data_IF_390376114264
#
_entry.id   IF_390376114264
#
_cell.length_a   1.000
_cell.length_b   1.000
_cell.length_c   1.000
_cell.angle_alpha   90.00
_cell.angle_beta   90.00
_cell.angle_gamma   90.00
#
_symmetry.space_group_name_H-M   'P 1'
#
loop_
_entity.id
_entity.type
_entity.pdbx_description
1 polymer ?
#
# COMPACT_ATOMS: atom_id res chain seq x y z
N UNK A 1 51.62 36.24 53.92
CA UNK A 1 53.11 35.82 53.10
C UNK A 1 53.52 37.23 52.73
N UNK A 2 54.79 37.41 53.24
CA UNK A 2 55.54 38.22 53.31
C UNK A 2 56.05 39.40 52.27
N UNK A 3 55.13 39.96 51.66
CA UNK A 3 55.58 41.17 50.84
C UNK A 3 56.94 42.32 50.89
N UNK A 4 57.44 42.15 51.93
CA UNK A 4 58.85 42.68 52.36
C UNK A 4 59.81 42.53 52.10
N UNK A 5 59.93 41.03 51.04
CA UNK A 5 61.12 40.76 50.52
C UNK A 5 61.33 41.19 49.08
N UNK A 6 60.70 41.45 48.38
CA UNK A 6 60.15 42.16 47.02
C UNK A 6 60.67 43.76 47.12
N UNK A 7 61.01 44.46 48.04
CA UNK A 7 61.04 45.56 47.87
C UNK A 7 62.72 46.02 47.54
N UNK A 8 63.52 44.98 47.66
CA UNK A 8 65.07 45.44 47.81
C UNK A 8 65.62 44.79 46.70
N UNK A 9 64.82 44.26 45.67
CA UNK A 9 65.49 43.37 44.40
C UNK A 9 65.87 44.53 43.57
N UNK A 10 66.74 44.80 42.66
CA UNK A 10 67.25 45.73 41.75
C UNK A 10 66.05 45.89 41.21
N UNK A 11 65.65 46.83 40.30
CA UNK A 11 64.67 47.28 39.27
C UNK A 11 64.95 46.08 38.35
N UNK A 12 66.33 45.67 37.60
CA UNK A 12 66.67 44.56 36.61
C UNK A 12 65.97 43.58 37.47
N UNK A 13 65.84 42.83 37.97
CA UNK A 13 65.47 41.46 38.43
C UNK A 13 63.82 41.36 38.54
N UNK A 14 63.06 42.29 38.76
CA UNK A 14 61.74 42.72 38.93
C UNK A 14 60.95 42.55 37.70
N UNK A 15 62.13 43.29 37.15
CA UNK A 15 61.25 43.12 35.27
C UNK A 15 61.79 42.18 34.73
N UNK A 16 62.54 41.53 34.95
CA UNK A 16 63.18 40.03 34.60
C UNK A 16 62.21 38.75 35.05
N UNK A 17 61.85 39.05 36.24
CA UNK A 17 60.80 38.32 37.01
C UNK A 17 59.33 38.43 36.50
N UNK A 18 58.84 39.78 36.53
CA UNK A 18 57.10 39.89 35.44
C UNK A 18 56.94 39.15 34.26
N UNK A 19 58.33 39.44 33.10
CA UNK A 19 58.52 38.95 31.76
C UNK A 19 58.57 37.79 32.15
N UNK A 20 59.57 36.84 33.11
CA UNK A 20 59.01 35.15 33.24
C UNK A 20 58.03 34.85 33.46
N UNK A 21 57.22 35.54 34.38
CA UNK A 21 55.80 35.25 34.86
C UNK A 21 54.83 35.23 33.23
N UNK A 22 55.12 36.47 32.77
CA UNK A 22 54.21 36.71 31.50
C UNK A 22 54.50 35.24 30.53
N UNK A 23 55.89 34.97 30.11
CA UNK A 23 56.21 34.03 29.36
C UNK A 23 55.67 32.54 30.20
N UNK A 24 55.87 32.30 31.25
CA UNK A 24 55.06 31.25 31.67
C UNK A 24 53.51 31.08 31.33
N UNK A 25 52.90 32.15 31.19
CA UNK A 25 51.48 32.48 31.24
C UNK A 25 50.93 32.31 29.82
N UNK A 26 51.94 32.81 28.81
CA UNK A 26 51.68 32.53 27.20
C UNK A 26 52.26 31.37 27.20
N UNK A 27 52.61 30.62 28.06
CA UNK A 27 52.91 29.16 27.48
C UNK A 27 51.92 28.04 27.55
N UNK A 28 51.32 28.56 28.97
CA UNK A 28 50.15 27.71 29.36
C UNK A 28 49.14 27.84 28.79
N UNK A 29 48.49 29.58 28.47
CA UNK A 29 47.48 29.87 27.32
C UNK A 29 47.75 28.91 26.02
N UNK A 30 48.92 29.00 25.64
CA UNK A 30 49.40 28.23 23.89
C UNK A 30 48.84 26.98 24.55
N UNK A 31 49.25 26.23 25.44
CA UNK A 31 48.94 25.00 25.74
C UNK A 31 47.89 24.26 25.61
N UNK A 32 46.99 25.35 26.02
CA UNK A 32 45.30 24.96 26.14
C UNK A 32 44.59 25.35 24.85
N UNK A 33 45.35 26.32 24.23
CA UNK A 33 44.83 26.43 22.90
C UNK A 33 44.99 25.64 21.99
N UNK A 34 46.13 25.00 21.79
CA UNK A 34 47.00 24.12 21.35
C UNK A 34 45.61 22.61 22.08
N UNK A 35 45.90 22.22 22.71
CA UNK A 35 44.55 21.25 23.20
C UNK A 35 43.46 21.12 22.56
N UNK A 36 42.90 22.52 23.27
CA UNK A 36 41.56 23.02 22.50
C UNK A 36 41.43 23.11 20.57
N UNK A 37 42.25 23.50 20.16
CA UNK A 37 42.49 23.61 19.08
C UNK A 37 42.55 21.99 18.66
N UNK A 38 43.11 21.05 19.19
CA UNK A 38 43.20 19.69 18.40
C UNK A 38 41.71 18.52 18.76
N UNK A 39 41.29 19.27 20.36
CA UNK A 39 40.31 18.30 20.56
C UNK A 39 39.12 19.27 19.26
N UNK A 40 38.65 20.01 19.11
CA UNK A 40 37.80 20.50 18.10
C UNK A 40 38.28 20.69 16.61
N UNK A 41 39.45 19.66 16.48
CA UNK A 41 39.56 19.29 14.85
C UNK A 41 39.15 17.93 14.87
N UNK A 42 39.53 17.25 15.82
CA UNK A 42 39.01 15.58 16.05
C UNK A 42 37.48 15.48 15.95
N UNK A 43 36.66 16.72 16.72
CA UNK A 43 35.52 16.46 16.99
C UNK A 43 34.81 17.04 15.62
N UNK A 44 35.04 17.89 15.02
CA UNK A 44 34.77 18.56 13.88
C UNK A 44 35.05 17.44 12.63
N UNK A 45 36.51 16.65 12.83
CA UNK A 45 36.33 15.49 11.55
C UNK A 45 35.29 14.57 12.20
N UNK A 46 34.85 14.15 12.83
CA UNK A 46 34.16 13.09 13.28
C UNK A 46 32.51 13.50 12.68
N UNK A 47 32.60 15.22 13.17
CA UNK A 47 30.67 15.12 12.85
C UNK A 47 30.86 15.55 11.46
N UNK A 48 31.24 16.03 10.49
CA UNK A 48 31.85 15.88 8.97
C UNK A 48 32.07 14.89 8.35
N UNK A 49 32.45 14.44 8.47
CA UNK A 49 33.35 13.43 7.69
C UNK A 49 32.50 12.20 8.21
N UNK A 50 31.75 11.88 9.23
CA UNK A 50 31.03 10.61 9.12
C UNK A 50 29.59 10.67 9.73
N UNK A 51 29.29 11.49 10.67
CA UNK A 51 28.01 11.43 11.12
C UNK A 51 27.13 12.36 10.09
N UNK A 52 27.15 13.37 9.40
CA UNK A 52 26.63 14.11 8.61
C UNK A 52 26.11 13.01 7.36
N UNK A 53 27.90 12.70 6.54
CA UNK A 53 27.23 12.11 5.59
C UNK A 53 26.05 10.63 5.73
N UNK A 54 26.22 9.81 6.66
CA UNK A 54 25.35 8.74 6.87
C UNK A 54 24.11 8.96 7.36
N UNK A 55 23.49 10.28 7.87
CA UNK A 55 22.41 10.59 8.32
C UNK A 55 21.76 11.37 6.56
N UNK A 56 22.46 11.79 5.91
CA UNK A 56 22.16 12.42 4.73
C UNK A 56 21.98 11.24 3.80
N UNK A 57 22.30 10.36 3.66
CA UNK A 57 22.12 8.93 2.68
C UNK A 57 21.15 8.16 3.45
N UNK A 58 20.87 7.79 4.76
CA UNK A 58 19.76 7.49 5.36
C UNK A 58 18.47 8.59 5.29
N UNK A 59 18.63 9.71 4.95
CA UNK A 59 17.34 10.48 4.65
C UNK A 59 17.18 10.11 3.04
N UNK A 60 17.94 9.95 2.08
CA UNK A 60 17.91 9.41 0.60
C UNK A 60 17.42 8.42 0.45
N UNK A 61 17.98 7.43 1.65
CA UNK A 61 17.25 6.09 1.20
C UNK A 61 15.27 5.96 1.69
N UNK A 62 15.43 6.81 2.61
CA UNK A 62 13.95 6.80 3.54
C UNK A 62 12.93 7.82 2.19
N UNK A 63 13.75 8.75 1.66
CA UNK A 63 12.80 9.46 0.80
C UNK A 63 12.72 8.67 -0.97
N UNK A 64 13.87 7.87 -1.13
CA UNK A 64 13.18 7.48 -2.25
C UNK A 64 12.44 5.49 -2.21
N UNK A 65 12.66 5.48 -1.34
CA UNK A 65 11.78 4.27 -0.48
C UNK A 65 10.10 5.09 -0.79
N UNK A 66 9.42 6.58 0.09
CA UNK A 66 8.83 7.42 -0.17
C UNK A 66 7.91 7.67 -1.59
N UNK A 67 9.48 7.69 -2.49
CA UNK A 67 8.91 8.17 -3.97
C UNK A 67 8.30 6.68 -4.33
N UNK A 68 9.34 5.56 -4.35
CA UNK A 68 8.65 4.21 -4.87
C UNK A 68 7.33 3.81 -4.33
N UNK A 69 6.70 3.80 -3.02
CA UNK A 69 5.94 3.57 -2.85
C UNK A 69 4.81 4.66 -3.24
N UNK A 70 5.38 5.67 -3.71
CA UNK A 70 4.19 6.74 -3.90
C UNK A 70 3.88 6.37 -5.52
N UNK A 71 4.94 5.89 -6.64
CA UNK A 71 4.99 5.42 -8.00
C UNK A 71 4.16 4.32 -8.15
N UNK A 72 4.01 3.68 -7.17
CA UNK A 72 3.63 1.99 -6.65
C UNK A 72 1.88 2.57 -6.88
N UNK A 73 2.01 3.27 -6.19
CA UNK A 73 -0.01 3.69 -5.97
C UNK A 73 -0.39 4.48 -6.70
N UNK A 74 0.74 4.91 -7.76
CA UNK A 74 -0.03 5.78 -8.79
C UNK A 74 -0.39 4.89 -9.74
N UNK A 75 0.70 3.57 -10.17
CA UNK A 75 0.35 2.59 -11.16
C UNK A 75 -0.99 1.42 -10.25
N UNK A 76 -0.76 1.27 -9.34
CA UNK A 76 -1.89 0.68 -9.16
C UNK A 76 -3.68 1.42 -9.68
N UNK A 77 -3.13 2.42 -9.47
CA UNK A 77 -4.62 3.65 -10.00
C UNK A 77 -5.00 3.61 -11.29
N UNK A 78 -3.91 4.18 -12.00
CA UNK A 78 -3.95 4.20 -13.15
C UNK A 78 -3.99 2.91 -14.56
N UNK A 79 -2.65 2.14 -14.21
CA UNK A 79 -2.27 0.88 -14.66
C UNK A 79 -1.32 1.83 -16.08
N UNK A 80 -1.33 3.12 -15.90
CA UNK A 80 -0.42 2.64 -17.64
C UNK A 80 1.13 2.79 -16.88
N UNK A 81 1.64 2.46 -18.60
CA UNK A 81 3.15 1.89 -18.74
C UNK A 81 4.17 3.15 -18.52
N UNK A 82 3.63 4.23 -18.20
CA UNK A 82 3.81 5.72 -18.01
C UNK A 82 4.25 5.13 -16.48
N UNK A 83 3.79 5.01 -15.25
CA UNK A 83 3.68 5.09 -14.29
C UNK A 83 4.17 4.07 -13.72
N UNK A 84 4.37 2.27 -14.46
CA UNK A 84 5.03 1.61 -13.88
C UNK A 84 6.63 1.63 -14.35
N UNK A 85 7.19 2.33 -15.82
CA UNK A 85 8.44 2.80 -15.93
C UNK A 85 9.15 3.50 -14.56
N UNK A 86 8.20 4.27 -14.15
CA UNK A 86 8.14 5.77 -13.10
C UNK A 86 8.72 4.63 -11.68
N UNK A 87 7.64 3.73 -11.53
CA UNK A 87 7.73 2.81 -10.44
C UNK A 87 8.88 1.55 -10.29
N UNK A 88 10.01 1.53 -11.55
CA UNK A 88 10.92 0.92 -11.84
C UNK A 88 12.05 1.05 -11.49
N UNK A 89 12.13 2.50 -12.26
CA UNK A 89 13.22 3.42 -12.20
C UNK A 89 13.17 3.81 -10.68
N UNK A 90 12.01 4.37 -9.70
CA UNK A 90 12.39 4.48 -8.44
C UNK A 90 12.86 3.58 -7.24
N UNK A 91 12.53 1.85 -7.95
CA UNK A 91 13.41 0.90 -7.10
C UNK A 91 14.82 1.02 -7.93
N UNK A 92 15.12 1.35 -8.65
CA UNK A 92 16.49 1.62 -8.87
C UNK A 92 17.56 3.03 -8.15
N UNK A 93 16.57 3.94 -8.14
CA UNK A 93 16.61 4.63 -7.22
C UNK A 93 16.87 4.64 -5.82
N UNK A 94 16.29 3.24 -5.08
CA UNK A 94 16.41 2.84 -3.96
C UNK A 94 17.36 1.76 -4.31
N UNK A 95 17.99 1.27 -5.40
CA UNK A 95 19.19 0.77 -4.99
C UNK A 95 20.54 1.28 -4.73
N UNK A 96 20.15 2.59 -5.98
CA UNK A 96 21.33 3.30 -5.61
C UNK A 96 22.04 3.96 -4.23
N UNK A 97 20.93 4.38 -3.45
CA UNK A 97 20.46 5.47 -2.31
C UNK A 97 21.40 4.10 -1.35
N UNK A 98 20.43 2.69 -1.18
CA UNK A 98 20.84 1.52 -0.40
C UNK A 98 22.06 1.53 -0.84
N UNK A 99 23.20 1.14 -1.81
CA UNK A 99 24.68 0.99 -2.28
C UNK A 99 25.45 2.24 -1.79
N UNK A 100 25.26 3.49 -1.60
CA UNK A 100 25.75 4.77 -1.14
C UNK A 100 25.41 4.37 0.78
N UNK A 101 25.07 4.49 1.26
CA UNK A 101 24.26 4.09 2.61
C UNK A 101 25.33 3.32 2.70
N UNK A 102 25.16 1.79 2.46
CA UNK A 102 26.40 1.08 2.04
C UNK A 102 28.12 1.13 2.39
N UNK A 103 28.10 2.05 1.27
CA UNK A 103 29.52 2.76 1.16
C UNK A 103 29.98 3.41 2.36
N UNK A 104 29.43 4.42 2.66
CA UNK A 104 29.46 5.43 3.94
C UNK A 104 29.57 4.44 5.31
N UNK A 105 29.01 3.54 5.47
CA UNK A 105 28.89 2.65 6.70
C UNK A 105 30.44 2.12 6.44
N UNK A 106 30.63 1.19 5.62
CA UNK A 106 31.36 0.52 5.02
C UNK A 106 33.09 1.20 5.36
N UNK A 107 33.09 2.24 5.27
CA UNK A 107 34.39 3.08 5.79
C UNK A 107 34.59 3.43 7.39
N UNK A 108 34.00 2.95 8.07
CA UNK A 108 33.73 2.88 9.73
C UNK A 108 33.12 1.85 9.91
N UNK A 109 33.77 0.53 10.29
CA UNK A 109 33.52 -0.79 10.63
C UNK A 109 32.69 -0.63 11.96
N UNK A 110 31.70 -0.65 12.50
CA UNK A 110 31.25 -1.09 13.52
C UNK A 110 29.73 -2.11 13.72
N UNK A 111 30.19 -3.17 14.61
CA UNK A 111 29.48 -4.25 14.28
C UNK A 111 28.43 -4.34 14.52
N UNK A 112 27.88 -3.19 16.11
CA UNK A 112 26.24 -2.89 15.71
C UNK A 112 26.02 -2.40 14.53
N UNK A 113 26.41 -1.47 13.51
CA UNK A 113 25.74 -0.83 12.34
C UNK A 113 25.77 -2.14 11.34
N UNK A 114 26.71 -2.90 11.14
CA UNK A 114 27.11 -4.09 10.20
C UNK A 114 25.29 -5.13 10.32
N UNK A 115 25.46 -5.17 11.59
CA UNK A 115 23.81 -5.93 11.38
C UNK A 115 22.57 -5.06 11.38
N UNK A 116 22.94 -3.59 12.04
CA UNK A 116 21.18 -2.73 10.69
C UNK A 116 21.04 -2.70 9.86
N UNK A 117 22.44 -2.62 8.97
CA UNK A 117 22.68 -2.83 7.54
C UNK A 117 22.31 -3.95 6.96
N UNK A 118 22.40 -4.87 7.36
CA UNK A 118 22.09 -6.55 6.94
C UNK A 118 20.30 -6.39 6.91
N UNK A 119 20.15 -6.10 8.07
CA UNK A 119 18.67 -6.11 8.33
C UNK A 119 17.63 -5.45 7.21
N UNK A 120 18.41 -3.45 7.17
CA UNK A 120 17.81 -2.67 6.01
C UNK A 120 18.05 -3.80 4.54
N UNK A 121 19.06 -4.04 4.41
CA UNK A 121 19.14 -5.00 2.67
C UNK A 121 18.24 -5.64 2.58
N UNK A 122 17.67 -6.62 4.33
CA UNK A 122 16.39 -7.42 4.08
C UNK A 122 15.50 -6.94 3.44
N UNK A 123 14.95 -6.07 4.46
CA UNK A 123 14.01 -5.72 4.36
C UNK A 123 13.62 -4.95 2.69
N UNK A 124 14.85 -3.98 2.48
CA UNK A 124 15.03 -3.45 1.08
C UNK A 124 14.31 -4.20 -0.43
N UNK A 125 14.95 -5.71 0.01
CA UNK A 125 14.86 -6.68 -0.82
C UNK A 125 13.29 -7.08 -0.92
N UNK A 126 13.03 -7.31 0.31
CA UNK A 126 11.58 -7.70 0.50
C UNK A 126 10.56 -6.36 0.01
N UNK A 127 10.84 -5.41 -0.07
CA UNK A 127 10.34 -4.11 -0.22
C UNK A 127 9.87 -4.47 -1.92
N UNK A 128 11.05 -4.36 -2.38
CA UNK A 128 10.89 -4.84 -3.79
C UNK A 128 10.71 -6.15 -4.45
N UNK A 129 10.74 -7.31 -3.69
CA UNK A 129 10.39 -8.51 -4.02
C UNK A 129 8.63 -8.44 -4.73
N UNK A 130 7.80 -7.23 -3.95
CA UNK A 130 6.47 -7.52 -4.00
C UNK A 130 6.37 -6.73 -5.80
N UNK A 131 7.57 -6.38 -6.76
CA UNK A 131 7.03 -5.33 -7.50
C UNK A 131 6.25 -6.41 -8.62
N UNK A 132 6.73 -7.76 -8.84
CA UNK A 132 6.04 -8.89 -9.72
C UNK A 132 4.74 -9.34 -9.23
N UNK A 133 4.73 -9.36 -7.75
CA UNK A 133 3.15 -9.13 -7.62
C UNK A 133 2.40 -8.59 -8.17
N UNK A 134 2.82 -7.08 -7.47
CA UNK A 134 1.92 -5.84 -7.77
C UNK A 134 1.71 -5.81 -8.98
N UNK A 135 2.57 -5.22 -10.25
CA UNK A 135 2.49 -5.76 -11.48
C UNK A 135 1.53 -6.09 -12.04
N UNK A 136 1.45 -7.81 -11.40
CA UNK A 136 0.69 -9.18 -12.40
C UNK A 136 0.02 -8.71 -11.66
N UNK A 137 -0.72 -8.09 -10.67
CA UNK A 137 -2.47 -7.22 -10.00
C UNK A 137 -2.71 -6.63 -11.00
N UNK A 138 -2.34 -5.64 -11.42
CA UNK A 138 -2.77 -4.29 -12.46
C UNK A 138 -2.90 -5.43 -13.93
N UNK A 139 -1.94 -6.15 -14.26
CA UNK A 139 -1.99 -6.88 -15.67
C UNK A 139 -3.15 -8.05 -15.61
N UNK A 140 -3.52 -8.20 -14.49
CA UNK A 140 -4.51 -9.44 -14.64
C UNK A 140 -5.95 -8.66 -13.63
N UNK A 141 -6.67 -8.09 -13.48
CA UNK A 141 -7.46 -7.50 -13.09
C UNK A 141 -8.87 -9.02 -12.34
N UNK A 142 -8.64 -10.02 -13.24
CA UNK A 142 -8.86 -11.11 -12.49
C UNK A 142 -8.61 -11.54 -11.36
N UNK A 143 -7.25 -12.03 -11.14
CA UNK A 143 -6.53 -11.61 -10.46
C UNK A 143 -6.64 -10.78 -8.75
N UNK A 144 -6.84 -9.72 -9.43
CA UNK A 144 -6.40 -8.58 -8.48
C UNK A 144 -7.92 -8.40 -7.35
N UNK A 145 -9.40 -8.35 -8.76
CA UNK A 145 -10.86 -7.99 -7.97
C UNK A 145 -11.08 -9.94 -7.48
N UNK A 146 -11.70 -9.84 -6.17
CA UNK A 146 -11.75 -11.27 -5.66
C UNK A 146 -13.88 -11.61 -6.22
N UNK A 147 -13.78 -10.06 -6.03
CA UNK A 147 -15.74 -10.47 -6.69
C UNK A 147 -15.92 -10.44 -8.25
N UNK A 148 -14.87 -10.21 -8.76
CA UNK A 148 -14.88 -10.88 -10.17
C UNK A 148 -14.51 -12.05 -10.66
N UNK A 149 -13.85 -12.20 -9.68
CA UNK A 149 -13.34 -13.84 -9.95
C UNK A 149 -14.39 -14.93 -9.50
N UNK A 150 -15.12 -14.34 -8.32
CA UNK A 150 -16.08 -15.35 -8.02
C UNK A 150 -17.38 -14.60 -8.72
N UNK A 151 -17.75 -13.90 -9.19
CA UNK A 151 -18.60 -13.47 -10.05
C UNK A 151 -18.85 -14.67 -10.79
N UNK A 152 -17.55 -14.47 -11.57
CA UNK A 152 -17.46 -15.46 -12.79
C UNK A 152 -17.32 -16.97 -12.79
N UNK A 153 -17.18 -17.44 -11.36
CA UNK A 153 -17.26 -18.63 -10.70
C UNK A 153 -18.45 -19.00 -10.51
N UNK A 154 -19.23 -18.20 -9.78
CA UNK A 154 -20.82 -18.44 -9.08
C UNK A 154 -21.96 -17.53 -9.16
N UNK A 155 -21.85 -16.72 -10.15
CA UNK A 155 -22.73 -16.09 -10.48
C UNK A 155 -23.10 -16.31 -11.91
N UNK A 156 -22.05 -15.51 -12.74
CA UNK A 156 -22.30 -15.34 -14.44
C UNK A 156 -22.74 -16.80 -14.73
N UNK A 157 -22.29 -17.98 -14.43
CA UNK A 157 -23.03 -19.36 -15.21
C UNK A 157 -24.23 -19.66 -14.80
N UNK A 158 -24.98 -19.27 -13.81
CA UNK A 158 -26.10 -19.35 -12.94
C UNK A 158 -27.03 -18.29 -13.40
N UNK A 159 -26.64 -16.86 -13.74
CA UNK A 159 -27.34 -16.23 -14.55
C UNK A 159 -27.79 -16.26 -16.13
N UNK A 160 -26.38 -16.97 -16.54
CA UNK A 160 -26.84 -17.41 -18.02
C UNK A 160 -27.62 -18.42 -18.18
N UNK A 161 -27.80 -19.76 -17.35
CA UNK A 161 -28.75 -20.43 -17.17
C UNK A 161 -30.61 -19.80 -17.20
N UNK A 162 -30.20 -19.19 -16.37
CA UNK A 162 -32.00 -18.07 -15.80
C UNK A 162 -32.22 -17.52 -17.41
N UNK A 163 -31.15 -17.04 -18.09
CA UNK A 163 -31.25 -16.20 -19.29
C UNK A 163 -32.04 -17.27 -20.13
N UNK A 164 -31.14 -18.49 -20.60
CA UNK A 164 -31.10 -19.25 -21.39
C UNK A 164 -32.70 -20.10 -21.38
N UNK A 165 -33.48 -20.44 -20.04
CA UNK A 165 -34.35 -21.24 -19.48
C UNK A 165 -35.68 -19.78 -19.77
N UNK A 166 -35.54 -18.42 -19.32
CA UNK A 166 -36.40 -17.22 -19.83
C UNK A 166 -36.24 -17.38 -21.51
N UNK A 167 -35.44 -18.05 -22.27
CA UNK A 167 -35.18 -17.63 -23.63
C UNK A 167 -36.17 -19.00 -24.09
N UNK A 168 -35.67 -20.10 -23.55
CA UNK A 168 -36.63 -21.48 -23.91
C UNK A 168 -38.34 -21.02 -23.53
N UNK A 169 -38.68 -19.98 -22.72
CA UNK A 169 -40.17 -20.22 -22.14
C UNK A 169 -40.29 -19.55 -23.32
N UNK A 170 -39.86 -17.97 -23.93
CA UNK A 170 -40.30 -17.34 -24.72
C UNK A 170 -40.29 -18.22 -26.11
N UNK A 171 -39.34 -18.83 -26.90
CA UNK A 171 -39.48 -20.30 -27.77
C UNK A 171 -40.81 -20.27 -28.07
N UNK A 172 -40.92 -21.34 -26.84
CA UNK A 172 -42.30 -22.06 -26.65
C UNK A 172 -43.44 -20.93 -27.36
N UNK A 173 -43.64 -20.18 -26.99
CA UNK A 173 -44.64 -19.20 -27.15
C UNK A 173 -45.23 -19.11 -28.93
N UNK A 174 -43.89 -19.19 -29.37
CA UNK A 174 -44.50 -19.06 -31.06
C UNK A 174 -44.78 -20.09 -31.32
N UNK A 175 -45.16 -21.50 -31.04
CA UNK A 175 -45.93 -22.67 -31.19
C UNK A 175 -46.86 -22.50 -30.92
N UNK A 176 -47.75 -21.74 -30.34
CA UNK A 176 -49.44 -21.91 -29.74
C UNK A 176 -50.01 -20.10 -30.44
N UNK A 177 -51.18 -20.94 -30.30
CA UNK A 177 -52.02 -20.00 -30.83
C UNK A 177 -52.22 -18.80 -30.32
N UNK A 178 -52.03 -17.88 -31.24
CA UNK A 178 -52.44 -16.49 -30.61
C UNK A 178 -53.79 -15.76 -29.78
N UNK A 179 -53.79 -15.51 -28.35
CA UNK A 179 -54.57 -15.24 -27.88
C UNK A 179 -54.37 -14.03 -26.99
N UNK A 180 -55.46 -13.43 -26.09
CA UNK A 180 -54.74 -12.23 -25.32
C UNK A 180 -54.57 -12.90 -23.79
N UNK A 181 -54.43 -14.00 -23.28
CA UNK A 181 -54.18 -14.69 -21.94
C UNK A 181 -53.02 -15.29 -22.71
N UNK A 182 -52.25 -15.21 -23.57
CA UNK A 182 -50.97 -15.85 -24.32
C UNK A 182 -49.94 -14.77 -24.75
N UNK A 183 -50.49 -13.53 -25.02
CA UNK A 183 -49.86 -12.53 -25.13
C UNK A 183 -49.37 -11.30 -23.70
N UNK A 184 -50.30 -11.66 -22.43
CA UNK A 184 -49.55 -11.51 -20.94
C UNK A 184 -48.91 -12.25 -20.82
N UNK A 185 -49.27 -13.73 -20.77
CA UNK A 185 -47.81 -14.23 -20.16
C UNK A 185 -46.95 -14.46 -20.85
N UNK A 186 -46.59 -14.15 -22.32
CA UNK A 186 -45.19 -13.92 -23.41
C UNK A 186 -44.66 -12.40 -22.57
N UNK A 187 -45.76 -11.48 -21.91
CA UNK A 187 -44.76 -9.93 -21.80
C UNK A 187 -44.55 -10.62 -20.24
N UNK A 188 -45.19 -10.62 -19.49
CA UNK A 188 -44.66 -11.22 -17.78
C UNK A 188 -43.47 -12.43 -17.71
N UNK A 189 -43.22 -13.05 -19.25
CA UNK A 189 -41.97 -13.67 -19.12
C UNK A 189 -40.77 -12.66 -19.89
N UNK A 190 -41.10 -12.12 -20.75
CA UNK A 190 -40.26 -10.85 -21.08
C UNK A 190 -39.37 -9.91 -20.12
N UNK A 191 -41.01 -9.21 -19.05
CA UNK A 191 -40.44 -8.72 -18.17
C UNK A 191 -39.76 -9.51 -17.02
N UNK A 192 -39.72 -10.75 -16.52
CA UNK A 192 -39.01 -11.61 -15.79
C UNK A 192 -37.33 -11.30 -16.35
N UNK A 193 -37.75 -11.88 -17.88
CA UNK A 193 -36.21 -11.54 -18.40
C UNK A 193 -35.28 -10.68 -17.99
N UNK A 194 -35.85 -9.26 -18.75
CA UNK A 194 -35.52 -7.99 -18.27
C UNK A 194 -35.34 -7.43 -17.00
N UNK A 195 -36.17 -8.05 -15.70
CA UNK A 195 -35.70 -7.40 -14.28
C UNK A 195 -34.77 -8.29 -14.02
N UNK A 196 -34.32 -9.64 -14.44
CA UNK A 196 -33.16 -10.43 -14.16
C UNK A 196 -31.96 -9.88 -14.72
N UNK A 197 -31.78 -9.24 -15.86
CA UNK A 197 -31.00 -8.63 -16.74
C UNK A 197 -30.04 -7.19 -15.70
N UNK A 198 -30.92 -6.47 -15.37
CA UNK A 198 -31.00 -5.89 -14.72
C UNK A 198 -30.27 -5.96 -12.79
N UNK A 199 -30.77 -7.21 -13.09
CA UNK A 199 -30.22 -7.62 -11.34
C UNK A 199 -28.61 -7.83 -11.40
N UNK A 200 -28.25 -8.16 -12.75
CA UNK A 200 -27.20 -8.80 -12.84
C UNK A 200 -26.35 -7.43 -13.01
N UNK A 201 -26.82 -6.32 -13.72
CA UNK A 201 -26.57 -5.08 -14.03
C UNK A 201 -25.69 -4.42 -12.84
N UNK A 202 -27.31 -4.60 -11.78
CA UNK A 202 -26.93 -4.34 -10.34
C UNK A 202 -25.84 -4.92 -9.33
N UNK A 203 -25.20 -5.87 -9.85
CA UNK A 203 -24.50 -7.05 -9.44
C UNK A 203 -23.32 -6.23 -9.81
N UNK A 204 -22.75 -5.89 -10.93
CA UNK A 204 -21.55 -5.43 -12.04
C UNK A 204 -21.18 -4.03 -11.37
N UNK A 205 -22.41 -3.34 -11.29
CA UNK A 205 -22.35 -2.07 -10.15
C UNK A 205 -21.97 -2.11 -8.55
N UNK A 206 -21.61 -2.86 -8.04
CA UNK A 206 -21.64 -3.38 -6.45
C UNK A 206 -20.15 -3.69 -6.49
N UNK A 207 -19.91 -4.84 -7.47
CA UNK A 207 -17.92 -5.79 -7.71
C UNK A 207 -17.55 -4.02 -7.95
N UNK A 208 -17.99 -3.29 -8.96
CA UNK A 208 -17.00 -1.55 -9.44
C UNK A 208 -17.11 -0.78 -8.51
N UNK A 209 -17.79 -0.57 -7.37
CA UNK A 209 -18.50 0.70 -6.71
C UNK A 209 -18.54 0.24 -5.24
N UNK A 210 -19.35 -0.75 -5.11
CA UNK A 210 -19.34 -1.26 -3.38
C UNK A 210 -20.40 0.01 -2.84
N UNK A 211 -21.35 0.12 -3.86
CA UNK A 211 -22.15 1.75 -3.45
C UNK A 211 -23.64 0.83 -2.95
N UNK A 212 -23.91 1.51 -1.92
CA UNK A 212 -25.43 0.77 -1.71
C UNK A 212 -26.55 1.11 -2.55
N UNK A 213 -26.50 2.40 -3.42
CA UNK A 213 -27.07 2.62 -4.44
C UNK A 213 -27.05 1.31 -5.83
N UNK A 214 -26.16 0.38 -5.61
CA UNK A 214 -26.27 -0.88 -6.66
C UNK A 214 -26.93 -1.60 -5.71
N UNK A 215 -26.93 -1.92 -4.13
CA UNK A 215 -27.69 -2.93 -3.04
C UNK A 215 -28.88 -2.71 -3.73
N UNK A 216 -29.76 -1.26 -3.89
CA UNK A 216 -30.94 -1.39 -3.35
C UNK A 216 -31.10 -1.32 -5.03
N UNK A 217 -30.66 -1.40 -6.28
CA UNK A 217 -30.88 -1.91 -7.57
C UNK A 217 -31.15 -3.08 -7.63
N UNK A 218 -29.92 -3.63 -7.18
CA UNK A 218 -30.28 -5.43 -6.75
C UNK A 218 -31.49 -5.91 -5.77
N UNK A 219 -32.00 -5.21 -5.20
CA UNK A 219 -32.75 -5.83 -4.42
C UNK A 219 -34.09 -5.04 -5.02
N UNK A 220 -34.26 -4.07 -5.50
CA UNK A 220 -35.38 -3.23 -6.28
C UNK A 220 -36.07 -4.70 -7.95
N UNK A 221 -34.36 -4.90 -8.76
CA UNK A 221 -35.26 -5.85 -9.61
C UNK A 221 -35.14 -7.06 -9.36
N UNK A 222 -35.06 -7.95 -7.96
CA UNK A 222 -35.05 -8.93 -7.50
C UNK A 222 -36.01 -9.30 -7.14
N UNK A 223 -36.82 -8.32 -6.52
CA UNK A 223 -38.40 -8.14 -5.58
C UNK A 223 -39.50 -8.47 -7.06
N UNK A 224 -38.76 -7.33 -8.39
CA UNK A 224 -39.84 -7.18 -9.49
C UNK A 224 -39.50 -8.87 -9.74
N UNK A 225 -38.13 -9.43 -9.99
CA UNK A 225 -38.25 -11.20 -10.23
C UNK A 225 -39.02 -11.91 -9.28
N UNK A 226 -39.57 -11.74 -8.09
CA UNK A 226 -40.07 -12.18 -7.90
C UNK A 226 -42.20 -12.65 -7.64
N UNK A 227 -41.95 -11.17 -8.42
CA UNK A 227 -43.36 -10.12 -8.52
C UNK A 227 -43.59 -11.07 -10.57
N UNK A 228 -43.28 -11.25 -10.95
CA UNK A 228 -42.70 -11.68 -12.32
C UNK A 228 -43.11 -13.32 -12.10
N UNK A 229 -42.31 -13.83 -11.46
CA UNK A 229 -42.40 -15.61 -11.05
C UNK A 229 -44.14 -15.61 -10.51
N UNK A 230 -44.39 -14.93 -9.97
CA UNK A 230 -45.49 -15.02 -8.79
C UNK A 230 -46.41 -14.84 -9.82
N UNK A 231 -46.58 -14.08 -11.00
CA UNK A 231 -47.78 -13.54 -12.19
C UNK A 231 -47.60 -15.28 -13.48
N UNK A 232 -46.61 -15.44 -13.76
CA UNK A 232 -46.53 -16.51 -14.74
C UNK A 232 -47.09 -17.89 -13.84
N UNK A 233 -46.98 -17.84 -13.07
CA UNK A 233 -47.28 -18.80 -12.20
C UNK A 233 -48.58 -19.35 -12.29
N UNK A 234 -49.47 -18.41 -11.91
CA UNK A 234 -51.00 -17.49 -12.37
C UNK A 234 -51.77 -18.39 -13.37
N UNK A 235 -50.64 -18.32 -14.45
CA UNK A 235 -51.23 -18.92 -15.91
C UNK A 235 -51.22 -20.81 -15.77
N UNK A 236 -50.95 -21.64 -14.80
CA UNK A 236 -50.63 -22.58 -14.41
C UNK A 236 -51.46 -23.36 -15.74
N UNK A 237 -52.90 -23.60 -15.87
CA UNK A 237 -53.41 -24.11 -16.90
C UNK A 237 -53.19 -24.18 -18.10
N UNK A 238 -51.94 -23.11 -18.44
CA UNK A 238 -52.18 -22.39 -19.69
C UNK A 238 -50.60 -22.18 -20.16
N UNK A 239 -49.96 -22.83 -19.40
CA UNK A 239 -48.17 -23.19 -19.18
C UNK A 239 -47.96 -24.12 -20.25
N UNK A 240 -46.88 -23.89 -21.22
CA UNK A 240 -46.56 -25.18 -21.89
C UNK A 240 -45.64 -25.92 -21.13
N UNK A 241 -45.34 -27.07 -20.98
CA UNK A 241 -44.29 -27.90 -20.63
C UNK A 241 -42.78 -27.38 -20.58
N UNK A 242 -42.38 -26.27 -21.63
CA UNK A 242 -41.05 -25.91 -21.59
C UNK A 242 -41.14 -24.49 -20.56
N UNK A 243 -42.74 -23.94 -20.58
CA UNK A 243 -43.22 -23.08 -19.58
C UNK A 243 -42.53 -23.32 -18.10
N UNK A 244 -43.25 -23.95 -17.67
CA UNK A 244 -43.72 -25.04 -16.70
C UNK A 244 -42.10 -25.42 -16.49
N UNK A 245 -41.50 -26.16 -16.75
CA UNK A 245 -40.14 -26.45 -16.56
C UNK A 245 -39.31 -25.52 -16.44
N UNK A 246 -38.97 -24.29 -17.23
CA UNK A 246 -38.08 -23.47 -17.28
C UNK A 246 -38.79 -22.44 -15.71
N UNK A 247 -39.77 -22.35 -15.83
CA UNK A 247 -40.12 -21.90 -14.61
C UNK A 247 -39.68 -22.71 -12.92
N UNK A 248 -39.60 -23.57 -13.19
CA UNK A 248 -39.64 -24.57 -12.15
C UNK A 248 -37.56 -24.23 -11.25
N UNK A 249 -37.39 -23.96 -12.89
CA UNK A 249 -35.70 -24.40 -12.99
C UNK A 249 -35.06 -22.82 -12.26
N UNK A 250 -35.68 -21.23 -12.87
CA UNK A 250 -35.89 -20.34 -12.82
C UNK A 250 -35.37 -20.10 -11.37
N UNK A 251 -36.89 -20.34 -11.11
CA UNK A 251 -36.58 -20.69 -9.36
C UNK A 251 -35.71 -20.86 -8.26
N UNK A 252 -35.08 -21.77 -8.95
CA UNK A 252 -34.22 -23.10 -8.24
C UNK A 252 -33.27 -22.06 -8.35
N UNK A 253 -32.68 -21.51 -9.34
CA UNK A 253 -31.34 -21.13 -10.24
C UNK A 253 -31.46 -19.81 -8.71
N UNK A 254 -32.20 -19.12 -9.18
CA UNK A 254 -32.25 -17.68 -8.26
C UNK A 254 -32.04 -18.24 -6.95
N UNK A 255 -32.61 -18.97 -6.24
CA UNK A 255 -31.90 -19.34 -4.87
C UNK A 255 -30.51 -19.79 -4.52
N UNK A 256 -30.19 -20.63 -5.51
CA UNK A 256 -28.38 -20.72 -5.70
C UNK A 256 -28.06 -19.56 -5.94
N UNK A 257 -28.14 -18.57 -6.72
CA UNK A 257 -27.64 -17.37 -6.72
C UNK A 257 -27.82 -16.11 -5.71
N UNK A 258 -28.98 -16.12 -4.97
CA UNK A 258 -29.12 -15.32 -4.12
C UNK A 258 -28.32 -15.93 -2.42
N UNK A 259 -27.93 -17.35 -2.47
CA UNK A 259 -26.77 -17.60 -1.85
C UNK A 259 -25.48 -17.26 -1.92
N UNK A 260 -25.29 -17.49 -3.32
CA UNK A 260 -23.98 -17.09 -3.92
C UNK A 260 -23.49 -15.87 -3.90
N UNK A 261 -24.85 -14.78 -4.27
CA UNK A 261 -24.33 -13.42 -4.29
C UNK A 261 -24.08 -12.86 -2.40
N UNK A 262 -24.84 -13.28 -1.61
CA UNK A 262 -24.48 -13.58 0.01
C UNK A 262 -22.67 -13.62 0.25
N UNK A 263 -22.01 -14.98 -0.48
CA UNK A 263 -21.08 -14.90 -0.33
C UNK A 263 -20.08 -13.48 -0.87
N UNK A 264 -20.44 -13.19 -2.02
CA UNK A 264 -19.89 -11.95 -2.69
C UNK A 264 -19.49 -10.93 -1.66
N UNK A 265 -21.34 -10.68 -1.35
CA UNK A 265 -20.81 -8.86 -0.43
C UNK A 265 -20.12 -9.56 1.16
N UNK A 266 -20.20 -10.73 1.50
CA UNK A 266 -19.24 -11.00 2.74
C UNK A 266 -17.63 -10.76 1.82
N UNK A 267 -17.53 -10.95 0.66
CA UNK A 267 -16.51 -11.02 0.54
C UNK A 267 -15.77 -9.26 0.33
N UNK A 268 -16.72 -8.39 -0.17
CA UNK A 268 -16.50 -7.23 -0.92
C UNK A 268 -16.28 -6.28 0.92
N UNK A 269 -17.46 -6.32 1.89
CA UNK A 269 -17.22 -6.33 3.24
C UNK A 269 -16.28 -6.46 4.25
N UNK A 270 -16.08 -7.73 3.56
CA UNK A 270 -14.50 -8.12 4.26
C UNK A 270 -13.06 -7.05 4.10
N UNK A 271 -13.21 -6.19 3.48
CA UNK A 271 -12.23 -5.47 2.71
C UNK A 271 -11.21 -6.33 1.77
N UNK A 272 -11.84 -7.80 1.30
CA UNK A 272 -10.36 -8.18 0.48
C UNK A 272 -11.33 -8.25 -1.20
N UNK A 273 -11.56 -7.17 -1.53
CA UNK A 273 -11.96 -7.34 -2.53
C UNK A 273 -11.20 -6.84 -3.56
N UNK A 274 -10.17 -6.07 -3.38
CA UNK A 274 -9.04 -5.99 -3.96
C UNK A 274 -7.53 -6.88 -3.38
N UNK A 275 -6.93 -7.66 -4.23
CA UNK A 275 -6.07 -8.54 -3.68
C UNK A 275 -4.85 -7.21 -3.21
N UNK A 276 -4.86 -5.83 -4.25
CA UNK A 276 -3.53 -4.94 -4.36
C UNK A 276 -3.68 -4.13 -2.98
N UNK A 277 -4.45 -4.01 -2.52
CA UNK A 277 -4.89 -3.10 -1.35
C UNK A 277 -4.82 -3.62 -0.03
N UNK A 278 -4.98 -5.39 0.09
CA UNK A 278 -4.51 -6.23 1.02
C UNK A 278 -3.34 -5.84 1.30
N UNK A 279 -2.12 -6.58 0.31
CA UNK A 279 -1.09 -6.59 0.34
C UNK A 279 -0.52 -5.24 0.99
N UNK A 280 -0.63 -3.94 0.43
CA UNK A 280 -0.74 -2.61 0.83
C UNK A 280 -1.04 -2.63 2.38
N UNK A 281 -1.86 -2.95 3.00
CA UNK A 281 -2.61 -2.78 4.24
C UNK A 281 -1.97 -3.80 5.18
N UNK A 282 -1.71 -4.72 5.11
CA UNK A 282 -1.15 -6.38 5.41
C UNK A 282 0.52 -6.22 5.38
N UNK A 283 1.13 -6.35 4.79
CA UNK A 283 2.42 -6.50 4.37
C UNK A 283 3.08 -5.19 4.02
N UNK A 284 3.00 -4.29 2.99
CA UNK A 284 3.74 -3.17 2.09
C UNK A 284 3.92 -2.11 3.27
N UNK A 285 2.90 -1.79 3.49
CA UNK A 285 2.70 -0.67 4.75
C UNK A 285 3.37 -1.17 5.34
N UNK A 286 3.45 -2.01 6.25
CA UNK A 286 3.84 -2.65 8.03
C UNK A 286 5.36 -2.54 7.54
N UNK A 287 5.65 -2.86 6.50
CA UNK A 287 7.58 -3.52 6.05
C UNK A 287 8.15 -1.56 6.13
N UNK A 288 6.93 -1.06 4.97
CA UNK A 288 7.55 0.35 5.02
C UNK A 288 7.51 1.06 6.08
N UNK A 289 6.96 0.77 7.16
CA UNK A 289 7.22 1.39 8.53
C UNK A 289 8.25 0.94 9.46
N UNK A 290 8.91 -0.46 9.19
CA UNK A 290 10.23 -1.02 9.83
C UNK A 290 10.83 -0.16 8.96
N UNK A 291 10.95 -0.09 7.78
CA UNK A 291 12.00 0.62 6.94
C UNK A 291 12.31 1.31 7.48
N UNK A 292 11.77 2.76 7.85
CA UNK A 292 11.55 3.92 8.25
C UNK A 292 12.09 4.34 9.72
N UNK A 293 11.46 3.33 10.85
CA UNK A 293 11.48 3.10 12.04
C UNK A 293 13.40 2.31 12.26
N UNK A 294 13.67 1.65 11.06
CA UNK A 294 15.15 1.33 10.93
C UNK A 294 16.15 2.86 10.80
N UNK A 295 15.79 3.23 9.60
CA UNK A 295 16.54 4.32 9.15
C UNK A 295 16.59 5.53 10.22
N UNK A 296 15.60 5.64 11.06
CA UNK A 296 15.53 7.24 12.04
C UNK A 296 16.10 6.54 12.98
N UNK A 297 16.42 5.03 13.97
CA UNK A 297 17.14 4.76 14.63
C UNK A 297 18.52 4.83 14.27
N UNK A 298 18.86 4.71 13.21
CA UNK A 298 20.67 4.98 12.28
C UNK A 298 20.69 6.63 12.58
N UNK A 299 19.54 7.51 12.42
CA UNK A 299 20.14 9.14 12.32
C UNK A 299 19.75 9.50 13.59
N UNK A 300 19.47 8.86 14.46
CA UNK A 300 19.21 9.33 16.27
C UNK A 300 20.52 8.65 16.81
N UNK A 301 21.25 7.81 16.43
CA UNK A 301 22.59 7.00 16.99
C UNK A 301 23.46 7.54 16.39
N UNK A 302 23.44 8.25 15.04
CA UNK A 302 24.62 9.48 14.22
C UNK A 302 23.69 10.89 15.89
N UNK A 303 22.88 11.11 15.91
CA UNK A 303 22.51 12.38 16.47
C UNK A 303 23.38 12.59 17.70
N UNK A 304 23.10 11.07 18.45
CA UNK A 304 23.60 11.40 19.96
C UNK A 304 24.50 11.10 20.06
N UNK A 305 25.73 10.79 19.23
CA UNK A 305 27.17 10.41 18.73
C UNK A 305 27.67 11.66 18.42
N UNK A 306 26.97 12.74 17.78
CA UNK A 306 27.15 14.19 17.44
C UNK A 306 27.26 15.08 18.67
N UNK A 307 25.94 14.82 19.73
CA UNK A 307 25.86 15.59 20.50
C UNK A 307 27.10 15.28 21.41
N UNK A 308 27.14 13.96 22.07
CA UNK A 308 28.18 13.69 22.92
C UNK A 308 29.55 14.27 22.64
N UNK A 309 29.92 13.88 21.04
CA UNK A 309 31.52 14.85 20.89
C UNK A 309 31.37 15.87 20.94
N UNK A 310 29.97 17.11 20.82
CA UNK A 310 30.36 17.79 20.82
C UNK A 310 29.84 19.02 22.40
N UNK A 311 29.75 18.07 23.14
CA UNK A 311 29.65 18.57 24.78
C UNK A 311 31.09 18.20 25.62
N UNK A 312 31.71 17.36 24.57
CA UNK A 312 33.31 16.82 25.62
C UNK A 312 34.45 17.72 25.45
#
# INVERSE_FOLDING_TARGET
>A
MNFRRLSDLPVRQKVWGAFGILLVLMVVLSAISWRSLSQVSDDLTLVVEKLQPTMLASQDLSQSLAQASSALGLYLLEGEESNRAIYRESLETVDLAMSHLEQVLSEHPDASLQASMQNLHSLVERFKSYEKTMIGLVDDPVSNFAGLSFAGQYLNPVSQQMLQLSGEMIMSEFEEDVSQSRRELLNEIHELRYAWANVMNGVRGYIAFRGERALNEIGLYMQETDERIKKIAAFKDELTFEQEEGLAGFIELKQQFVSSFAKLRAIEEAGKWRTDIQLIRDEIGPLLNQLDGELDTLVEQQRSLAVATSTS
#
